data_IF_926881177546
#
_entry.id   IF_926881177546
#
_cell.length_a   1.000
_cell.length_b   1.000
_cell.length_c   1.000
_cell.angle_alpha   90.00
_cell.angle_beta   90.00
_cell.angle_gamma   90.00
#
_symmetry.space_group_name_H-M   'P 1'
#
loop_
_entity.id
_entity.type
_entity.pdbx_description
1 polymer ?
#
# COMPACT_ATOMS: atom_id res chain seq x y z
N UNK A 1 13.74 -0.66 25.18
CA UNK A 1 12.08 0.03 24.62
C UNK A 1 12.91 0.39 22.71
N UNK A 2 11.77 -0.65 21.88
CA UNK A 2 12.26 0.66 20.56
C UNK A 2 10.86 1.38 20.45
N UNK A 3 11.22 2.09 19.72
CA UNK A 3 10.85 3.35 18.65
C UNK A 3 9.33 2.61 18.57
N UNK A 4 7.81 3.03 19.22
CA UNK A 4 6.33 2.73 19.11
C UNK A 4 6.14 3.02 17.77
N UNK A 5 5.63 2.15 16.49
CA UNK A 5 5.12 1.95 15.75
C UNK A 5 4.03 2.93 15.84
N UNK A 6 3.84 4.27 14.64
CA UNK A 6 2.77 4.70 14.50
C UNK A 6 2.01 4.09 14.11
N UNK A 7 0.40 4.45 14.90
CA UNK A 7 -1.05 3.67 14.41
C UNK A 7 -1.61 4.40 13.65
N UNK A 8 -2.36 3.95 12.48
CA UNK A 8 -2.68 4.65 11.19
C UNK A 8 -4.27 5.21 12.30
N UNK A 9 -4.90 5.59 11.38
CA UNK A 9 -5.67 6.97 11.82
C UNK A 9 -7.57 6.71 10.77
N UNK A 10 -8.33 6.92 11.49
CA UNK A 10 -9.24 6.56 10.72
C UNK A 10 -9.37 7.64 9.35
N UNK A 11 -9.76 6.95 8.45
CA UNK A 11 -9.51 7.92 6.98
C UNK A 11 -8.03 8.50 6.50
N UNK A 12 -7.07 7.14 7.05
CA UNK A 12 -5.93 7.26 6.69
C UNK A 12 -6.31 6.90 5.21
N UNK A 13 -5.50 7.59 4.29
CA UNK A 13 -5.44 6.71 2.28
C UNK A 13 -4.04 6.41 2.13
N UNK A 14 -3.12 6.76 3.15
CA UNK A 14 -1.74 6.63 1.95
C UNK A 14 -0.54 6.20 3.46
N UNK A 15 0.19 5.07 3.32
CA UNK A 15 1.19 4.50 4.26
C UNK A 15 2.52 5.62 3.99
N UNK A 16 3.24 6.52 4.39
CA UNK A 16 4.37 6.71 4.34
C UNK A 16 5.36 6.10 4.58
N UNK A 17 6.70 5.98 3.89
CA UNK A 17 8.19 5.37 4.04
C UNK A 17 8.60 6.33 3.86
N UNK A 18 9.95 6.59 5.31
CA UNK A 18 10.69 7.31 5.35
C UNK A 18 12.06 7.33 5.47
N UNK A 19 12.90 6.60 4.28
CA UNK A 19 14.30 6.17 4.56
C UNK A 19 15.20 7.04 4.18
N UNK A 20 16.59 6.84 4.21
CA UNK A 20 18.14 7.40 3.94
C UNK A 20 18.81 7.22 2.90
N UNK A 21 17.93 6.25 1.98
CA UNK A 21 18.39 6.00 0.54
C UNK A 21 17.44 6.96 -0.77
N UNK A 22 18.50 7.10 -1.68
CA UNK A 22 17.77 7.92 -2.68
C UNK A 22 16.75 7.24 -2.96
N UNK A 23 15.95 8.02 -3.72
CA UNK A 23 14.44 7.93 -4.25
C UNK A 23 13.89 6.11 -5.11
N UNK A 24 15.41 6.47 -5.94
CA UNK A 24 15.35 5.42 -7.32
C UNK A 24 15.67 3.96 -6.59
N UNK A 25 16.85 3.97 -5.25
CA UNK A 25 16.86 2.96 -4.74
C UNK A 25 15.59 2.61 -3.59
N UNK A 26 15.27 3.38 -3.07
CA UNK A 26 14.06 3.18 -2.06
C UNK A 26 12.89 2.38 -3.34
N UNK A 27 12.70 3.09 -4.41
CA UNK A 27 11.57 2.48 -4.72
C UNK A 27 12.09 0.90 -5.59
N UNK A 28 13.23 0.60 -5.88
CA UNK A 28 13.72 -0.39 -6.17
C UNK A 28 13.92 -1.76 -4.99
N UNK A 29 14.02 -1.17 -3.53
CA UNK A 29 13.86 -1.72 -2.74
C UNK A 29 12.60 -2.59 -2.52
N UNK A 30 11.68 -1.22 -2.39
CA UNK A 30 9.95 -1.95 -2.19
C UNK A 30 9.37 -2.55 -3.25
N UNK A 31 9.79 -2.42 -4.90
CA UNK A 31 9.67 -3.61 -5.58
C UNK A 31 9.92 -4.52 -5.34
N UNK A 32 11.50 -4.80 -4.45
CA UNK A 32 12.31 -6.07 -4.73
C UNK A 32 11.28 -6.73 -3.13
N UNK A 33 10.42 -5.60 -2.79
CA UNK A 33 9.38 -6.44 -1.20
C UNK A 33 8.15 -6.92 -1.93
N UNK A 34 7.62 -6.13 -3.10
CA UNK A 34 6.45 -6.49 -3.03
C UNK A 34 6.28 -8.00 -4.05
N UNK A 35 7.63 -8.34 -5.13
CA UNK A 35 7.98 -9.65 -5.53
C UNK A 35 8.16 -10.37 -4.30
N UNK A 36 8.96 -10.28 -3.64
CA UNK A 36 9.04 -11.11 -2.29
C UNK A 36 7.39 -11.79 -1.50
N UNK A 37 6.66 -10.68 -1.40
CA UNK A 37 5.42 -11.17 -1.16
C UNK A 37 4.17 -11.38 -2.52
N UNK A 38 4.85 -11.76 -3.68
CA UNK A 38 4.40 -12.61 -4.69
C UNK A 38 3.25 -11.39 -5.25
N UNK A 39 3.49 -10.24 -5.52
CA UNK A 39 3.02 -9.20 -6.50
C UNK A 39 4.14 -8.78 -7.76
N UNK A 40 2.88 -8.87 -9.00
CA UNK A 40 3.63 -8.59 -10.29
C UNK A 40 4.10 -6.53 -9.90
N UNK A 41 5.09 -6.37 -10.90
CA UNK A 41 5.65 -5.40 -10.66
C UNK A 41 5.34 -4.33 -11.83
N UNK A 42 4.52 -3.56 -11.74
CA UNK A 42 3.77 -2.99 -13.86
C UNK A 42 4.71 -1.81 -14.21
N UNK A 43 5.07 -0.83 -13.15
CA UNK A 43 5.67 -0.15 -13.58
C UNK A 43 6.93 0.21 -12.11
N UNK A 44 8.35 0.67 -12.79
CA UNK A 44 9.29 0.96 -11.87
C UNK A 44 10.19 1.66 -12.41
N UNK A 45 10.31 3.25 -11.72
CA UNK A 45 11.00 4.04 -12.40
C UNK A 45 11.85 4.88 -10.85
N UNK A 46 12.65 5.76 -11.76
CA UNK A 46 13.28 6.81 -10.73
C UNK A 46 12.44 7.44 -9.46
N UNK A 47 11.19 7.67 -9.59
CA UNK A 47 10.27 8.30 -9.35
C UNK A 47 9.01 7.72 -8.90
N UNK A 48 8.54 6.72 -8.98
CA UNK A 48 7.22 5.45 -9.22
C UNK A 48 7.16 4.27 -8.96
N UNK A 49 6.66 3.60 -8.43
CA UNK A 49 6.42 2.27 -8.10
C UNK A 49 5.17 1.84 -8.49
N UNK A 50 4.65 1.14 -9.40
CA UNK A 50 3.41 0.29 -9.16
C UNK A 50 2.87 -1.16 -9.56
N UNK A 51 2.11 -1.81 -8.78
CA UNK A 51 2.21 -3.55 -8.77
C UNK A 51 0.78 -3.45 -10.12
N UNK A 52 0.97 -5.13 -10.66
CA UNK A 52 -0.38 -5.13 -11.60
C UNK A 52 -0.88 -5.80 -10.51
N UNK A 53 -2.71 -5.53 -11.00
CA UNK A 53 -3.37 -5.81 -10.50
C UNK A 53 -3.72 -7.22 -9.93
N UNK A 54 -3.59 -7.53 -8.69
CA UNK A 54 -4.08 -8.78 -7.61
C UNK A 54 -5.55 -8.97 -7.04
N UNK A 55 -6.01 -10.17 -7.51
CA UNK A 55 -6.58 -10.60 -6.81
C UNK A 55 -6.96 -11.10 -5.35
N UNK A 56 -7.74 -10.93 -4.27
CA UNK A 56 -7.62 -11.48 -2.59
C UNK A 56 -9.34 -12.12 -2.81
N UNK A 57 -9.10 -13.05 -2.12
CA UNK A 57 -10.69 -13.77 -1.58
C UNK A 57 -11.07 -13.53 -0.17
N UNK A 58 -11.51 -12.93 0.25
CA UNK A 58 -12.16 -12.82 1.67
C UNK A 58 -13.62 -13.43 1.58
N UNK A 59 -13.51 -14.18 3.03
CA UNK A 59 -14.96 -14.91 3.69
C UNK A 59 -15.81 -13.76 3.78
N UNK A 60 -16.92 -13.80 3.62
CA UNK A 60 -18.08 -12.81 4.10
C UNK A 60 -19.16 -13.49 4.21
N UNK A 61 -20.08 -13.36 5.02
CA UNK A 61 -21.41 -14.10 5.38
C UNK A 61 -21.45 -15.26 4.50
N UNK A 62 -20.69 -16.35 4.54
CA UNK A 62 -20.82 -18.07 3.97
C UNK A 62 -20.20 -17.50 2.22
N UNK A 63 -20.11 -15.96 1.69
CA UNK A 63 -19.83 -16.46 0.64
C UNK A 63 -18.30 -15.69 0.30
N UNK A 64 -17.71 -16.33 -0.93
CA UNK A 64 -16.65 -15.51 -1.08
C UNK A 64 -16.92 -14.35 -1.86
N UNK A 65 -16.56 -13.37 -1.56
CA UNK A 65 -15.98 -11.73 -2.06
C UNK A 65 -14.92 -11.99 -2.74
N UNK A 66 -14.46 -11.16 -3.90
CA UNK A 66 -13.47 -10.89 -4.63
C UNK A 66 -13.16 -9.52 -4.76
N UNK A 67 -11.81 -9.43 -4.46
CA UNK A 67 -11.33 -7.90 -4.89
C UNK A 67 -10.14 -7.83 -5.26
N UNK A 68 -9.97 -6.76 -6.65
CA UNK A 68 -8.79 -6.85 -7.24
C UNK A 68 -8.15 -5.44 -6.04
N UNK A 69 -6.66 -5.41 -5.90
CA UNK A 69 -5.77 -4.32 -5.42
C UNK A 69 -5.15 -4.32 -6.60
N UNK A 70 -4.35 -2.91 -6.50
CA UNK A 70 -3.50 -2.09 -7.40
C UNK A 70 -2.82 -1.23 -6.40
N UNK A 71 -1.47 -0.99 -6.25
CA UNK A 71 -0.42 -0.29 -5.21
C UNK A 71 0.19 0.45 -6.10
N UNK A 72 0.05 1.50 -5.99
CA UNK A 72 1.20 2.44 -6.42
C UNK A 72 1.91 3.31 -5.38
N UNK A 73 3.20 3.21 -4.93
CA UNK A 73 4.20 4.80 -4.16
C UNK A 73 5.04 5.53 -5.51
N UNK A 74 5.09 6.77 -4.86
CA UNK A 74 5.35 8.12 -5.68
C UNK A 74 6.65 8.32 -4.56
N UNK A 75 7.36 8.75 -5.09
CA UNK A 75 9.21 9.28 -4.11
C UNK A 75 8.98 10.58 -4.35
N UNK A 76 9.14 11.64 -3.28
CA UNK A 76 9.51 12.66 -3.12
C UNK A 76 10.75 13.00 -2.35
N UNK A 77 11.51 13.92 -3.43
CA UNK A 77 12.94 13.76 -3.27
C UNK A 77 13.01 15.03 -1.67
N UNK A 78 12.64 14.48 -0.24
CA UNK A 78 13.24 15.76 0.97
C UNK A 78 14.41 15.59 1.05
N UNK A 79 15.49 15.92 0.68
CA UNK A 79 16.70 16.00 1.00
C UNK A 79 17.51 14.56 0.95
N UNK A 80 18.44 14.10 1.64
CA UNK A 80 19.29 12.94 1.88
C UNK A 80 18.43 12.25 2.74
N UNK A 81 17.25 11.41 1.49
CA UNK A 81 16.13 10.36 2.33
C UNK A 81 15.34 10.49 1.12
N UNK A 82 14.55 9.40 0.95
CA UNK A 82 12.94 9.32 0.01
C UNK A 82 11.93 9.26 1.02
N UNK A 83 11.11 10.25 0.56
CA UNK A 83 9.67 9.87 1.11
C UNK A 83 8.71 9.29 0.31
N UNK A 84 8.82 7.89 0.65
CA UNK A 84 7.94 6.73 -0.53
C UNK A 84 6.42 6.94 0.05
N UNK A 85 5.02 7.74 -0.93
CA UNK A 85 3.93 7.89 -0.58
C UNK A 85 3.36 6.42 -0.95
N UNK A 86 3.18 5.46 -0.42
CA UNK A 86 2.60 4.21 -0.59
C UNK A 86 0.96 4.28 -0.75
N UNK A 87 0.04 4.65 -1.89
CA UNK A 87 -1.32 4.60 -1.99
C UNK A 87 -1.75 3.10 -2.88
N UNK A 88 -3.49 2.99 -2.50
CA UNK A 88 -4.12 1.85 -3.36
C UNK A 88 -5.27 1.80 -3.46
N UNK A 89 -5.65 1.23 -4.70
CA UNK A 89 -7.06 1.31 -5.30
C UNK A 89 -7.22 0.05 -5.16
N UNK A 90 -8.75 -0.25 -4.69
CA UNK A 90 -9.60 -1.55 -5.00
C UNK A 90 -10.42 -1.66 -5.59
N UNK A 91 -10.75 -2.87 -6.42
CA UNK A 91 -12.43 -2.86 -6.76
C UNK A 91 -13.13 -4.58 -6.33
N UNK A 92 -13.95 -4.03 -5.58
CA UNK A 92 -15.00 -5.54 -5.72
C UNK A 92 -15.36 -6.15 -6.66
N UNK A 93 -15.53 -7.57 -7.32
CA UNK A 93 -15.43 -8.52 -8.11
C UNK A 93 -16.93 -8.73 -7.82
N UNK A 94 -18.04 -8.17 -7.91
CA UNK A 94 -19.38 -8.10 -7.90
C UNK A 94 -20.24 -7.87 -8.97
N UNK A 95 -21.28 -8.10 -9.27
CA UNK A 95 -22.03 -8.50 -10.60
C UNK A 95 -22.54 -7.37 -11.00
N UNK A 96 -22.77 -6.01 -10.32
CA UNK A 96 -22.71 -4.50 -10.01
C UNK A 96 -21.48 -3.27 -10.74
N UNK A 97 -21.09 -2.51 -11.55
CA UNK A 97 -20.25 -1.99 -12.17
C UNK A 97 -19.54 -1.41 -10.60
N UNK A 98 -19.02 -1.61 -9.94
CA UNK A 98 -17.84 -0.86 -9.30
C UNK A 98 -17.06 -0.40 -9.73
N UNK A 99 -16.95 0.89 -9.26
CA UNK A 99 -15.96 1.81 -9.95
C UNK A 99 -14.10 1.23 -9.51
N UNK A 100 -12.94 1.82 -9.72
CA UNK A 100 -11.70 1.80 -8.40
C UNK A 100 -12.47 2.51 -7.38
N UNK A 101 -12.10 2.32 -6.01
CA UNK A 101 -12.25 2.98 -5.44
C UNK A 101 -10.81 3.46 -4.16
N UNK A 102 -10.58 4.28 -3.89
CA UNK A 102 -9.47 4.33 -3.18
C UNK A 102 -8.99 3.49 -1.56
N UNK A 103 -8.16 2.90 -1.06
CA UNK A 103 -7.83 2.66 0.08
C UNK A 103 -8.28 3.38 0.85
N UNK A 104 -9.25 3.10 2.48
CA UNK A 104 -9.15 3.68 3.06
C UNK A 104 -9.37 2.95 4.25
N UNK A 105 -8.13 3.66 5.73
CA UNK A 105 -8.40 2.66 6.66
C UNK A 105 -9.59 3.03 7.79
N UNK A 106 -10.42 2.25 7.75
CA UNK A 106 -12.08 2.22 8.34
C UNK A 106 -11.83 2.10 10.13
N UNK A 107 -10.26 1.61 10.60
CA UNK A 107 -10.60 1.09 11.74
C UNK A 107 -10.56 -0.55 11.67
N UNK A 108 -11.65 -1.44 12.14
CA UNK A 108 -11.54 -2.59 12.16
C UNK A 108 -11.50 -3.05 10.23
N UNK A 109 -10.08 -4.31 10.11
CA UNK A 109 -10.13 -5.03 8.96
C UNK A 109 -11.12 -6.10 8.35
N UNK A 110 -12.16 -5.47 8.63
CA UNK A 110 -13.82 -6.16 7.88
C UNK A 110 -14.11 -5.37 6.57
N UNK A 111 -13.57 -4.53 6.63
CA UNK A 111 -13.98 -3.47 4.97
C UNK A 111 -13.04 -3.69 3.79
N UNK A 112 -13.58 -4.01 2.80
CA UNK A 112 -12.46 -3.98 1.55
C UNK A 112 -11.29 -3.22 1.61
N UNK A 113 -11.50 -1.85 1.96
CA UNK A 113 -10.64 -0.89 1.66
C UNK A 113 -9.82 -0.83 2.83
N UNK A 114 -10.00 -0.96 4.47
CA UNK A 114 -9.51 -1.77 5.33
C UNK A 114 -8.64 -2.73 4.75
N UNK A 115 -9.00 -3.72 4.67
CA UNK A 115 -8.04 -5.17 4.11
C UNK A 115 -7.24 -4.47 2.62
N UNK A 116 -7.53 -3.23 2.09
CA UNK A 116 -6.57 -2.86 0.95
C UNK A 116 -5.18 -2.74 1.89
N UNK A 117 -5.95 -1.51 2.15
CA UNK A 117 -4.74 -0.56 3.62
C UNK A 117 -3.86 -1.36 3.87
N UNK A 118 -3.90 -2.80 4.70
CA UNK A 118 -3.70 -3.39 5.32
C UNK A 118 -2.66 -4.45 4.83
N UNK A 119 -2.67 -4.56 3.38
CA UNK A 119 -1.76 -5.09 2.10
C UNK A 119 -0.87 -3.91 1.81
N UNK A 120 -1.10 -2.72 1.87
CA UNK A 120 -0.09 -1.80 1.97
C UNK A 120 0.69 -1.84 2.87
N UNK A 121 0.40 -1.61 3.76
CA UNK A 121 1.26 -1.53 5.29
C UNK A 121 2.12 -2.81 5.13
N UNK A 122 1.36 -4.11 4.82
CA UNK A 122 2.33 -5.15 5.05
C UNK A 122 3.53 -5.23 3.94
N UNK A 123 3.20 -4.62 2.79
CA UNK A 123 4.53 -3.78 1.38
C UNK A 123 5.52 -3.17 2.28
N UNK A 124 4.91 -2.00 3.41
CA UNK A 124 5.90 -0.91 4.00
C UNK A 124 6.44 -1.92 4.59
N UNK A 125 6.21 -2.64 5.83
CA UNK A 125 6.80 -3.53 7.16
C UNK A 125 7.83 -4.46 6.31
N UNK A 126 7.15 -4.72 5.59
CA UNK A 126 8.43 -5.98 4.73
C UNK A 126 9.73 -4.54 4.19
N UNK A 127 9.93 -3.20 4.25
CA UNK A 127 10.77 -2.65 3.57
C UNK A 127 12.11 -2.33 5.36
N UNK A 128 12.28 -3.10 5.28
CA UNK A 128 12.92 -3.04 6.70
C UNK A 128 14.21 -2.20 7.32
N UNK A 129 14.18 -1.17 6.58
CA UNK A 129 15.02 -0.27 6.65
C UNK A 129 14.77 1.27 6.98
N UNK A 130 13.12 1.61 6.95
CA UNK A 130 12.76 3.17 6.82
C UNK A 130 11.31 3.27 7.94
N UNK A 131 11.07 4.85 8.48
CA UNK A 131 10.09 5.09 9.29
C UNK A 131 9.13 4.93 8.88
N UNK A 132 7.74 4.39 9.06
CA UNK A 132 6.75 4.35 8.55
C UNK A 132 5.87 5.72 9.40
N UNK A 133 4.81 6.18 8.12
CA UNK A 133 3.74 7.28 9.01
C UNK A 133 2.57 7.06 8.09
N UNK A 134 1.45 7.71 8.15
CA UNK A 134 0.27 7.90 7.40
C UNK A 134 -0.58 9.21 6.72
N UNK A 135 -0.91 8.81 6.37
CA UNK A 135 -1.49 9.96 5.41
C UNK A 135 -3.07 10.23 5.36
N UNK A 136 -3.66 10.88 5.16
CA UNK A 136 -4.92 10.83 4.36
C UNK A 136 -4.76 11.04 2.73
N UNK A 137 -5.73 10.84 2.15
CA UNK A 137 -5.82 10.83 0.87
C UNK A 137 -6.28 11.84 0.52
N UNK A 138 -6.18 12.86 -0.19
CA UNK A 138 -7.13 14.12 -0.58
C UNK A 138 -8.49 13.93 -1.55
#
# INVERSE_FOLDING_TARGET
MGPEQPRPFPGAGAVLLHTREAPAAALARLAAVARKQGYAVDTLSDVRFATAPRTYEFPKGGAVTRAVYRFAADAAPEGPGAVLTLAGTYRVLRETPSGEEPMAYGGARTSQGAACFGQAQRLVFGYRWGKVGYQAQP
#
